data_IF_405486817295
#
_entry.id   IF_405486817295
#
_cell.length_a   1.000
_cell.length_b   1.000
_cell.length_c   1.000
_cell.angle_alpha   90.00
_cell.angle_beta   90.00
_cell.angle_gamma   90.00
#
_symmetry.space_group_name_H-M   'P 1'
#
loop_
_entity.id
_entity.type
_entity.pdbx_description
1 polymer ?
#
# COMPACT_ATOMS: atom_id res chain seq x y z
N UNK A 1 -12.94 -46.45 -3.44
CA UNK A 1 -12.99 -45.21 -2.67
C UNK A 1 -12.95 -44.49 -3.66
N UNK A 2 -13.77 -43.79 -4.28
CA UNK A 2 -13.25 -42.82 -5.05
C UNK A 2 -12.46 -41.27 -4.35
N UNK A 3 -11.34 -41.08 -5.47
CA UNK A 3 -10.53 -40.14 -4.97
C UNK A 3 -11.39 -38.66 -5.50
N UNK A 4 -12.02 -37.88 -5.14
CA UNK A 4 -12.39 -36.32 -6.22
C UNK A 4 -10.84 -35.69 -6.08
N UNK A 5 -11.05 -35.74 -7.82
CA UNK A 5 -10.01 -34.87 -8.07
C UNK A 5 -10.32 -33.40 -8.47
N UNK A 6 -10.41 -32.61 -7.15
CA UNK A 6 -10.95 -31.12 -7.42
C UNK A 6 -9.73 -30.26 -8.44
N UNK A 7 -10.51 -30.15 -9.50
CA UNK A 7 -10.16 -29.36 -10.75
C UNK A 7 -9.54 -28.20 -10.32
N UNK A 8 -7.72 -28.60 -10.80
CA UNK A 8 -6.90 -26.99 -11.01
C UNK A 8 -7.10 -26.60 -12.15
N UNK A 9 -6.76 -25.13 -12.19
CA UNK A 9 -5.96 -24.23 -12.87
C UNK A 9 -7.49 -23.38 -13.87
N UNK A 10 -8.02 -21.94 -13.73
CA UNK A 10 -7.53 -20.78 -14.68
C UNK A 10 -7.70 -19.44 -14.17
N UNK A 11 -6.70 -19.50 -14.13
CA UNK A 11 -6.22 -17.72 -14.72
C UNK A 11 -6.64 -16.32 -13.52
N UNK A 12 -5.99 -15.91 -13.42
CA UNK A 12 -5.53 -14.56 -12.98
C UNK A 12 -4.60 -13.59 -12.55
N UNK A 13 -3.31 -13.91 -12.52
CA UNK A 13 -2.00 -13.52 -13.48
C UNK A 13 -1.33 -12.46 -12.09
N UNK A 14 0.18 -12.46 -12.29
CA UNK A 14 1.22 -11.86 -11.69
C UNK A 14 0.94 -11.32 -10.10
N UNK A 15 1.80 -11.39 -9.33
CA UNK A 15 3.23 -11.31 -9.17
C UNK A 15 3.76 -12.35 -7.94
N UNK A 16 4.62 -13.22 -8.15
CA UNK A 16 6.01 -13.38 -7.34
C UNK A 16 6.40 -12.49 -6.33
N UNK A 17 5.86 -13.44 -4.86
CA UNK A 17 6.32 -13.19 -3.92
C UNK A 17 7.58 -13.66 -3.53
N UNK A 18 8.78 -13.49 -4.06
CA UNK A 18 9.79 -13.96 -3.60
C UNK A 18 10.04 -12.44 -2.77
N UNK A 19 9.99 -12.51 -1.45
CA UNK A 19 10.19 -11.42 -0.14
C UNK A 19 11.08 -11.99 0.40
N UNK A 20 12.82 -12.03 0.36
CA UNK A 20 13.46 -12.55 1.13
C UNK A 20 13.38 -11.92 2.59
N UNK A 21 13.87 -12.56 3.63
CA UNK A 21 13.72 -12.30 5.01
C UNK A 21 15.28 -11.58 5.02
N UNK A 22 14.94 -9.80 4.57
CA UNK A 22 16.19 -8.66 4.35
C UNK A 22 15.99 -7.29 4.79
N UNK A 23 15.49 -7.73 6.37
CA UNK A 23 16.45 -5.67 7.16
C UNK A 23 15.38 -5.09 6.27
N UNK A 24 14.26 -4.84 5.46
CA UNK A 24 13.14 -3.75 5.39
C UNK A 24 11.85 -3.89 5.18
N UNK A 25 11.02 -3.05 6.45
CA UNK A 25 9.66 -3.37 6.65
C UNK A 25 8.44 -3.08 5.84
N UNK A 26 8.46 -4.36 5.23
CA UNK A 26 7.40 -3.82 4.01
C UNK A 26 5.90 -3.75 4.83
N UNK A 27 5.59 -2.63 4.25
CA UNK A 27 3.92 -2.15 4.61
C UNK A 27 3.28 -2.23 3.21
N UNK A 28 1.74 -2.97 3.75
CA UNK A 28 0.47 -2.78 2.84
C UNK A 28 -0.19 -1.74 3.46
N UNK A 29 -0.71 -0.73 2.46
CA UNK A 29 -1.59 0.57 2.33
C UNK A 29 -2.66 0.26 1.62
N UNK A 30 -3.89 0.15 2.22
CA UNK A 30 -5.05 -0.24 1.36
C UNK A 30 -4.79 1.24 0.44
N UNK A 31 -4.76 1.11 -1.10
CA UNK A 31 -4.96 2.49 -1.85
C UNK A 31 -5.98 3.37 -2.20
N UNK A 32 -7.23 2.37 -1.61
CA UNK A 32 -8.77 2.88 -1.50
C UNK A 32 -8.58 4.26 -0.55
N UNK A 33 -8.98 5.43 -1.44
CA UNK A 33 -8.41 6.89 -0.45
C UNK A 33 -7.74 6.96 -0.47
N UNK A 34 -6.34 6.86 -0.86
CA UNK A 34 -4.79 7.16 -0.47
C UNK A 34 -4.92 8.18 -2.03
N UNK A 35 -4.01 9.27 -1.72
CA UNK A 35 -3.49 10.13 -2.33
C UNK A 35 -1.89 9.84 -2.72
N UNK A 36 -1.81 9.17 -3.97
CA UNK A 36 -0.29 8.95 -4.17
C UNK A 36 1.03 10.27 -3.98
N UNK A 37 0.39 11.27 -4.34
CA UNK A 37 1.21 12.11 -4.78
C UNK A 37 1.75 12.53 -3.31
N UNK A 38 0.95 13.17 -2.74
CA UNK A 38 1.03 13.19 -0.92
C UNK A 38 1.76 12.08 -0.12
N UNK A 39 1.41 10.41 -0.55
CA UNK A 39 2.45 9.45 -0.29
C UNK A 39 4.02 9.32 -0.59
N UNK A 40 3.90 9.61 -2.20
CA UNK A 40 5.07 9.95 -2.31
C UNK A 40 5.69 11.30 -1.88
N UNK A 41 5.36 12.25 -1.77
CA UNK A 41 5.93 13.64 -1.18
C UNK A 41 6.28 13.13 0.18
N UNK A 42 5.57 12.38 0.87
CA UNK A 42 5.68 12.70 2.64
C UNK A 42 7.00 11.26 2.61
N UNK A 43 7.08 10.24 1.62
CA UNK A 43 8.57 9.33 1.43
C UNK A 43 9.38 9.60 1.52
N UNK A 44 9.60 10.69 0.07
CA UNK A 44 10.30 11.66 -0.17
C UNK A 44 11.26 12.31 1.01
N UNK A 45 10.05 13.05 1.66
CA UNK A 45 10.94 14.02 2.88
C UNK A 45 11.32 12.94 4.29
N UNK A 46 10.89 11.67 4.48
CA UNK A 46 10.94 11.55 5.29
C UNK A 46 12.44 10.25 5.15
N UNK A 47 12.00 9.50 3.87
CA UNK A 47 13.17 8.44 3.74
C UNK A 47 14.13 8.95 2.62
N UNK A 48 14.09 10.08 1.87
CA UNK A 48 14.94 10.93 0.84
C UNK A 48 14.91 9.72 -0.65
N UNK A 49 15.88 9.05 -0.21
CA UNK A 49 15.89 7.83 -1.34
C UNK A 49 16.01 6.18 -0.54
N UNK A 50 15.55 6.13 0.24
CA UNK A 50 15.61 4.72 0.78
C UNK A 50 14.18 4.43 1.18
N UNK A 51 13.31 4.36 0.12
CA UNK A 51 11.93 3.44 0.05
C UNK A 51 11.42 3.41 -1.45
N UNK A 52 10.75 2.10 -1.22
CA UNK A 52 10.27 1.46 -2.95
C UNK A 52 9.02 1.80 -2.37
N UNK A 53 7.94 1.98 -3.44
CA UNK A 53 6.78 1.90 -3.57
C UNK A 53 6.40 0.78 -4.59
N UNK A 54 5.65 0.21 -4.86
CA UNK A 54 4.93 -0.91 -5.17
C UNK A 54 3.37 -0.70 -5.36
N UNK A 55 2.66 -0.67 -6.74
CA UNK A 55 1.04 -0.42 -6.45
C UNK A 55 0.63 -1.71 -6.72
N UNK A 56 -0.07 -2.56 -6.27
CA UNK A 56 -0.76 -3.82 -6.60
C UNK A 56 -1.97 -4.41 -6.37
N UNK A 57 -2.89 -4.08 -7.21
CA UNK A 57 -4.18 -4.19 -7.33
C UNK A 57 -5.19 -3.62 -6.33
N UNK A 58 -5.02 -1.97 -6.03
CA UNK A 58 -5.29 -1.07 -5.48
C UNK A 58 -4.54 -1.32 -3.54
N UNK A 59 -3.51 -2.18 -3.66
CA UNK A 59 -2.93 -1.76 -2.44
C UNK A 59 -1.04 -1.25 -2.98
N UNK A 60 -0.92 0.18 -2.13
CA UNK A 60 0.45 0.19 -1.87
C UNK A 60 1.31 -0.52 -1.06
N UNK A 61 2.21 -1.25 -1.90
CA UNK A 61 3.38 -1.89 -1.33
C UNK A 61 4.51 -1.19 -0.90
N UNK A 62 4.48 -0.95 0.11
CA UNK A 62 5.89 0.35 1.00
C UNK A 62 6.59 -0.51 1.18
N UNK A 63 8.01 -0.55 0.95
CA UNK A 63 9.66 -1.09 1.84
C UNK A 63 10.24 0.37 2.37
N UNK A 64 10.54 0.53 3.33
CA UNK A 64 10.61 1.46 3.70
C UNK A 64 11.92 1.07 4.92
N UNK A 65 13.36 1.54 5.52
CA UNK A 65 13.54 1.15 6.85
C UNK A 65 12.47 1.13 8.04
N UNK A 66 11.60 2.55 7.99
CA UNK A 66 11.04 2.50 9.33
C UNK A 66 8.97 2.42 8.06
N UNK A 67 7.88 1.73 9.45
CA UNK A 67 6.91 1.82 9.15
C UNK A 67 6.72 3.34 8.89
N UNK A 68 5.32 3.62 8.48
CA UNK A 68 4.63 4.73 8.28
C UNK A 68 3.53 4.20 9.40
N UNK A 69 3.46 5.12 10.42
CA UNK A 69 2.60 5.29 11.50
C UNK A 69 0.91 5.57 10.83
N UNK A 70 -0.04 5.40 11.24
CA UNK A 70 -1.40 5.85 10.94
C UNK A 70 -1.83 6.81 10.94
N UNK A 71 -1.66 7.53 11.58
CA UNK A 71 -1.52 8.92 11.42
C UNK A 71 -0.98 9.79 10.31
N UNK A 72 0.59 9.43 10.10
CA UNK A 72 1.17 9.80 8.71
C UNK A 72 -0.05 9.37 7.12
N UNK A 73 -0.45 7.96 7.06
CA UNK A 73 -1.35 7.13 6.44
C UNK A 73 -2.56 7.94 6.44
N UNK A 74 -2.55 8.69 7.32
CA UNK A 74 -4.24 9.40 7.40
C UNK A 74 -4.10 10.71 6.49
N UNK A 75 -3.02 10.99 7.25
CA UNK A 75 -2.72 12.37 6.24
C UNK A 75 -3.13 12.67 5.03
N UNK A 76 -2.33 11.23 3.81
CA UNK A 76 -2.17 10.73 2.80
C UNK A 76 -3.15 10.39 1.81
N UNK A 77 -4.33 9.99 2.91
CA UNK A 77 -5.44 10.01 2.56
C UNK A 77 -6.50 11.24 1.77
N UNK A 78 -7.56 10.78 0.63
CA UNK A 78 -7.83 11.93 -0.05
C UNK A 78 -9.19 11.90 1.29
N UNK A 79 -8.38 13.20 2.71
CA UNK A 79 -9.99 13.70 2.83
C UNK A 79 -10.44 14.39 1.84
N UNK A 80 -11.75 14.11 1.66
CA UNK A 80 -12.68 14.83 1.14
C UNK A 80 -13.20 16.04 2.33
N UNK A 81 -12.17 17.10 1.96
CA UNK A 81 -12.70 18.37 2.85
C UNK A 81 -14.22 18.71 2.23
N UNK A 82 -15.45 18.13 3.05
CA UNK A 82 -16.33 18.81 3.16
C UNK A 82 -15.95 19.91 3.95
N UNK A 83 -15.47 20.97 3.06
CA UNK A 83 -15.80 22.32 3.95
C UNK A 83 -17.28 22.46 4.62
N UNK A 84 -17.25 21.85 5.77
CA UNK A 84 -18.21 22.79 6.36
C UNK A 84 -17.41 23.85 6.96
N UNK A 85 -17.45 24.95 6.21
CA UNK A 85 -17.83 26.19 6.30
C UNK A 85 -18.72 26.40 7.41
N UNK A 86 -18.71 25.79 8.67
CA UNK A 86 -19.64 26.60 9.56
C UNK A 86 -19.61 28.14 9.84
N UNK A 87 -20.81 28.77 9.40
CA UNK A 87 -21.45 30.12 9.88
C UNK A 87 -20.01 31.18 10.45
N UNK A 88 -20.52 32.51 9.87
CA UNK A 88 -20.60 33.74 10.17
C UNK A 88 -21.89 34.13 9.95
#
# INVERSE_FOLDING_TARGET
MSFEVKDITTTSSYEFHLGQPDKSSTQEIAGRNMDPMKLLAMLRIKFADAYEVQMMHNTYSIKAPRRLSIGEIAQCRRMHRTRRMRRS
#
